data_IF_186821760068
#
_entry.id   IF_186821760068
#
_cell.length_a   1.000
_cell.length_b   1.000
_cell.length_c   1.000
_cell.angle_alpha   90.00
_cell.angle_beta   90.00
_cell.angle_gamma   90.00
#
_symmetry.space_group_name_H-M   'P 1'
#
loop_
_entity.id
_entity.type
_entity.pdbx_description
1 polymer ?
#
# COMPACT_ATOMS: atom_id res chain seq x y z
N UNK A 1 25.54 5.45 5.74
CA UNK A 1 25.23 5.65 4.47
C UNK A 1 24.05 5.64 4.03
N UNK A 2 23.34 6.43 2.82
CA UNK A 2 21.67 6.64 3.30
C UNK A 2 21.02 5.37 2.39
N UNK A 3 20.35 4.44 3.42
CA UNK A 3 19.50 3.62 2.45
C UNK A 3 18.12 4.04 1.71
N UNK A 4 18.13 3.65 0.93
CA UNK A 4 16.56 3.25 0.25
C UNK A 4 16.06 2.47 0.14
N UNK A 5 14.86 2.25 0.89
CA UNK A 5 14.23 0.77 0.91
C UNK A 5 13.36 0.13 -0.62
N UNK A 6 13.12 1.95 -0.94
CA UNK A 6 12.18 1.53 -2.41
C UNK A 6 13.48 1.41 -3.66
N UNK A 7 14.23 1.36 -3.22
CA UNK A 7 15.61 0.90 -4.64
C UNK A 7 16.38 -0.26 -3.99
N UNK A 8 16.15 -1.25 -2.78
CA UNK A 8 16.32 -2.49 -2.88
C UNK A 8 15.41 -3.38 -2.39
N UNK A 9 14.69 -4.00 -3.51
CA UNK A 9 13.24 -4.81 -3.16
C UNK A 9 13.93 -6.32 -2.22
N UNK A 10 14.94 -6.78 -1.86
CA UNK A 10 15.54 -7.77 -1.30
C UNK A 10 15.60 -7.17 0.05
N UNK A 11 16.00 -6.18 0.40
CA UNK A 11 15.87 -4.92 1.64
C UNK A 11 14.38 -5.19 2.02
N UNK A 12 13.30 -4.73 1.32
CA UNK A 12 12.16 -4.48 1.59
C UNK A 12 11.36 -5.95 1.80
N UNK A 13 11.27 -6.64 0.92
CA UNK A 13 11.11 -8.10 1.02
C UNK A 13 11.60 -8.71 2.45
N UNK A 14 12.59 -8.87 3.05
CA UNK A 14 12.95 -9.01 3.85
C UNK A 14 12.24 -8.31 5.81
N UNK A 15 12.52 -6.75 5.26
CA UNK A 15 12.21 -6.32 6.23
C UNK A 15 10.11 -5.70 6.50
N UNK A 16 9.22 -6.47 5.09
CA UNK A 16 7.86 -7.13 5.18
C UNK A 16 7.60 -8.26 5.29
N UNK A 17 8.50 -9.17 5.29
CA UNK A 17 8.11 -10.42 5.35
C UNK A 17 7.16 -10.82 6.27
N UNK A 18 7.01 -10.24 7.05
CA UNK A 18 5.52 -10.57 8.06
C UNK A 18 4.37 -10.05 7.62
N UNK A 19 3.64 -9.50 6.54
CA UNK A 19 2.78 -8.86 6.30
C UNK A 19 2.31 -9.93 5.44
N UNK A 20 1.41 -10.54 5.91
CA UNK A 20 0.97 -11.80 5.24
C UNK A 20 -0.94 -11.74 5.99
N UNK A 21 -1.03 -11.48 6.90
CA UNK A 21 -2.54 -11.05 7.19
C UNK A 21 -3.88 -10.49 6.30
N UNK A 22 -3.25 -9.75 5.47
CA UNK A 22 -4.26 -9.32 4.11
C UNK A 22 -4.41 -10.27 3.22
N UNK A 23 -3.43 -11.18 2.74
CA UNK A 23 -3.55 -11.80 1.67
C UNK A 23 -4.78 -12.46 1.67
N UNK A 24 -5.01 -13.00 2.18
CA UNK A 24 -6.52 -13.75 2.06
C UNK A 24 -7.46 -12.64 2.06
N UNK A 25 -7.76 -11.91 2.88
CA UNK A 25 -8.83 -10.42 2.75
C UNK A 25 -8.77 -10.63 1.59
N UNK A 26 -7.73 -9.63 0.79
CA UNK A 26 -7.52 -9.07 -0.80
C UNK A 26 -8.20 -10.51 -1.84
N UNK A 27 -7.77 -11.51 -1.47
CA UNK A 27 -7.63 -12.52 -2.38
C UNK A 27 -8.98 -13.03 -2.65
N UNK A 28 -9.81 -13.06 -1.65
CA UNK A 28 -11.09 -13.27 -1.88
C UNK A 28 -12.10 -12.27 -2.37
N UNK A 29 -11.61 -10.92 -2.11
CA UNK A 29 -12.18 -10.02 -3.06
C UNK A 29 -12.16 -10.19 -4.04
N UNK A 30 -11.03 -10.19 -5.10
CA UNK A 30 -10.40 -10.32 -6.21
C UNK A 30 -10.99 -11.65 -6.65
N UNK A 31 -11.00 -12.82 -6.49
CA UNK A 31 -11.84 -13.79 -6.48
C UNK A 31 -13.19 -13.62 -6.80
N UNK A 32 -14.14 -13.27 -5.69
CA UNK A 32 -15.37 -12.85 -6.12
C UNK A 32 -15.51 -12.01 -7.45
N UNK A 33 -14.62 -10.90 -7.82
CA UNK A 33 -15.24 -9.50 -9.01
C UNK A 33 -15.17 -10.66 -10.51
N UNK A 34 -14.62 -11.76 -10.46
CA UNK A 34 -14.30 -12.46 -11.54
C UNK A 34 -14.38 -11.97 -13.10
N UNK A 35 -12.70 -11.22 -13.02
CA UNK A 35 -12.42 -10.16 -14.26
C UNK A 35 -10.78 -10.03 -13.67
N UNK A 36 -10.90 -8.40 -14.73
CA UNK A 36 -9.40 -7.94 -14.56
C UNK A 36 -8.95 -7.50 -13.11
N UNK A 37 -8.05 -7.39 -12.91
CA UNK A 37 -7.43 -7.09 -11.44
C UNK A 37 -6.61 -5.79 -12.21
N UNK A 38 -6.64 -4.95 -10.93
CA UNK A 38 -5.11 -3.57 -11.04
C UNK A 38 -5.42 -3.40 -9.41
N UNK A 39 -4.03 -3.44 -9.28
CA UNK A 39 -2.95 -3.36 -8.10
C UNK A 39 -2.29 -2.03 -7.90
N UNK A 40 -2.50 -1.11 -7.07
CA UNK A 40 -2.16 0.45 -7.66
C UNK A 40 -1.05 0.23 -6.31
N UNK A 41 0.95 0.86 -6.72
CA UNK A 41 1.71 0.57 -6.00
C UNK A 41 1.90 -0.93 -5.57
N UNK A 42 2.31 -1.80 -6.44
CA UNK A 42 2.19 -3.10 -6.53
C UNK A 42 3.58 -3.62 -5.85
N UNK A 43 4.12 -2.69 -5.64
CA UNK A 43 5.87 -3.34 -4.94
C UNK A 43 6.65 -4.20 -5.61
N UNK A 44 7.16 -5.21 -4.72
CA UNK A 44 7.95 -6.22 -4.70
C UNK A 44 6.57 -7.85 -5.15
N UNK A 45 5.90 -7.07 -5.53
CA UNK A 45 4.74 -8.34 -5.91
C UNK A 45 4.49 -9.44 -4.74
N UNK A 46 4.44 -8.49 -3.67
CA UNK A 46 3.32 -10.11 -2.23
C UNK A 46 2.34 -10.44 -2.78
N UNK A 47 1.58 -9.80 -3.18
CA UNK A 47 0.32 -9.82 -3.54
C UNK A 47 -0.07 -10.68 -4.88
N UNK A 48 0.48 -10.11 -5.56
CA UNK A 48 0.70 -10.43 -7.15
C UNK A 48 0.80 -12.21 -7.09
N UNK A 49 1.67 -12.61 -6.40
CA UNK A 49 1.99 -13.88 -6.34
C UNK A 49 0.58 -14.56 -5.97
N UNK A 50 -0.02 -14.60 -4.54
CA UNK A 50 -0.83 -15.03 -4.31
C UNK A 50 -2.53 -15.30 -5.43
N UNK A 51 -2.66 -13.90 -6.22
CA UNK A 51 -3.39 -13.73 -7.05
C UNK A 51 -3.68 -14.29 -8.80
N UNK A 52 -2.20 -14.44 -8.24
CA UNK A 52 -1.69 -15.04 -9.90
C UNK A 52 -2.08 -16.48 -9.81
N UNK A 53 -1.94 -17.25 -8.72
CA UNK A 53 -1.83 -18.48 -8.22
C UNK A 53 -3.34 -19.23 -8.01
N UNK A 54 -3.88 -17.95 -7.87
CA UNK A 54 -5.76 -18.36 -8.26
C UNK A 54 -6.11 -17.96 -9.43
N UNK A 55 -5.20 -17.79 -10.65
CA UNK A 55 -5.24 -17.75 -11.53
C UNK A 55 -6.22 -16.60 -12.57
N UNK A 56 -5.96 -15.58 -11.69
CA UNK A 56 -7.18 -13.97 -11.63
C UNK A 56 -5.70 -13.57 -12.89
N UNK A 57 -6.55 -12.58 -13.75
CA UNK A 57 -6.20 -11.85 -14.75
C UNK A 57 -5.09 -10.39 -13.95
N UNK A 58 -4.02 -10.27 -13.44
CA UNK A 58 -3.50 -9.75 -12.72
C UNK A 58 -2.45 -8.39 -13.28
N UNK A 59 -2.46 -7.28 -13.00
CA UNK A 59 -1.80 -6.04 -13.67
C UNK A 59 -1.28 -5.11 -12.22
N UNK A 60 -0.21 -5.10 -12.27
CA UNK A 60 0.77 -3.82 -11.20
C UNK A 60 0.76 -2.85 -11.57
N UNK A 61 0.85 -1.83 -10.90
CA UNK A 61 1.21 -0.43 -11.18
C UNK A 61 2.34 0.11 -10.26
N UNK A 62 3.31 0.13 -10.69
CA UNK A 62 4.28 0.12 -9.21
C UNK A 62 5.30 1.59 -9.85
N UNK A 63 5.56 2.41 -9.24
CA UNK A 63 6.37 3.85 -9.30
C UNK A 63 8.00 3.30 -9.14
N UNK A 64 8.60 2.39 -8.49
CA UNK A 64 9.93 2.13 -8.56
C UNK A 64 10.84 1.25 -9.57
N UNK A 65 11.22 1.46 -10.13
CA UNK A 65 11.63 0.71 -11.29
C UNK A 65 12.15 -0.60 -10.77
N UNK A 66 13.43 -0.17 -9.97
CA UNK A 66 13.88 -1.61 -9.07
C UNK A 66 12.91 -2.35 -8.97
N UNK A 67 11.95 -2.39 -8.52
CA UNK A 67 10.66 -3.37 -7.85
C UNK A 67 9.87 -3.66 -8.93
N UNK A 68 9.80 -3.18 -10.34
CA UNK A 68 9.08 -3.67 -11.39
C UNK A 68 10.28 -4.64 -12.13
N UNK A 69 11.26 -4.40 -11.94
CA UNK A 69 12.32 -5.52 -12.89
C UNK A 69 12.10 -6.91 -11.88
N UNK A 70 12.16 -6.08 -10.65
CA UNK A 70 12.35 -7.40 -9.32
C UNK A 70 10.98 -8.28 -9.81
N UNK A 71 9.69 -7.58 -9.62
CA UNK A 71 8.46 -8.69 -9.97
C UNK A 71 8.38 -9.00 -11.19
N UNK A 72 8.68 -8.24 -12.25
CA UNK A 72 8.86 -8.45 -13.35
C UNK A 72 9.61 -10.43 -13.54
N UNK A 73 10.86 -10.38 -13.02
CA UNK A 73 11.97 -11.20 -12.92
C UNK A 73 10.80 -12.69 -11.97
N UNK A 74 10.33 -12.22 -11.00
CA UNK A 74 9.49 -12.93 -9.99
C UNK A 74 8.48 -13.77 -10.56
N UNK A 75 8.18 -12.92 -11.50
CA UNK A 75 6.33 -13.48 -12.04
C UNK A 75 6.91 -13.95 -13.54
N UNK A 76 7.90 -14.59 -14.40
CA UNK A 76 8.61 -15.40 -15.21
C UNK A 76 8.20 -16.73 -14.88
N UNK A 77 7.97 -17.09 -13.76
CA UNK A 77 7.63 -18.74 -14.13
C UNK A 77 6.67 -18.82 -13.75
N UNK A 78 5.18 -17.87 -14.35
CA UNK A 78 3.89 -18.53 -14.33
C UNK A 78 3.34 -17.90 -15.78
N UNK A 79 2.99 -18.90 -15.43
CA UNK A 79 2.47 -19.40 -17.47
C UNK A 79 0.92 -18.42 -17.36
N UNK A 80 0.57 -17.63 -16.48
CA UNK A 80 -0.77 -16.57 -16.37
C UNK A 80 -0.71 -15.37 -17.11
N UNK A 81 -1.92 -14.80 -17.66
CA UNK A 81 -2.10 -13.35 -17.67
C UNK A 81 -1.64 -12.92 -16.96
N UNK A 82 -0.46 -11.65 -16.55
CA UNK A 82 -0.08 -10.89 -15.99
C UNK A 82 0.62 -10.14 -16.53
N UNK A 83 1.03 -8.55 -15.96
CA UNK A 83 1.46 -7.57 -16.33
C UNK A 83 2.43 -6.62 -15.20
N UNK A 84 3.14 -6.26 -14.97
CA UNK A 84 3.72 -5.13 -14.28
C UNK A 84 3.98 -4.28 -14.72
N UNK A 85 3.42 -3.10 -14.77
CA UNK A 85 3.46 -1.95 -15.46
C UNK A 85 4.22 -0.18 -14.68
N UNK A 86 5.65 -0.01 -15.00
CA UNK A 86 6.01 1.07 -14.02
C UNK A 86 4.76 2.52 -14.58
N UNK A 87 4.50 3.26 -13.87
CA UNK A 87 3.99 4.13 -13.79
C UNK A 87 3.24 5.13 -11.91
N UNK A 88 3.32 6.03 -12.46
CA UNK A 88 2.59 6.88 -10.96
C UNK A 88 1.24 6.24 -10.89
N UNK A 89 0.47 5.98 -9.73
CA UNK A 89 -0.55 5.20 -9.34
C UNK A 89 -1.54 7.03 -9.72
N UNK A 90 -1.31 8.25 -9.71
CA UNK A 90 -1.83 8.92 -10.00
C UNK A 90 -2.60 9.81 -11.38
N UNK A 91 -1.61 9.52 -12.28
CA UNK A 91 -1.75 9.39 -13.69
C UNK A 91 -1.47 8.70 -14.73
N UNK A 92 -1.62 7.85 -14.53
CA UNK A 92 -1.19 6.13 -15.28
C UNK A 92 -2.74 5.72 -16.06
N UNK A 93 -2.12 5.80 -17.46
CA UNK A 93 -3.38 5.54 -18.43
C UNK A 93 -2.85 4.40 -18.51
N UNK A 94 -4.29 3.46 -18.64
CA UNK A 94 -4.00 1.84 -19.57
C UNK A 94 -5.66 1.96 -20.45
N UNK A 95 -5.36 1.23 -21.58
CA UNK A 95 -6.23 0.82 -22.39
C UNK A 95 -7.50 -0.01 -21.95
N UNK A 96 -7.42 -0.69 -20.63
CA UNK A 96 -8.47 -1.55 -20.14
C UNK A 96 -9.18 -1.19 -19.08
N UNK A 97 -10.45 -1.39 -18.75
CA UNK A 97 -10.99 -0.89 -17.40
C UNK A 97 -11.16 -2.55 -15.96
N UNK A 98 -10.99 -2.21 -15.24
CA UNK A 98 -10.74 -3.37 -14.04
C UNK A 98 -12.19 -3.98 -13.46
N UNK A 99 -12.20 -4.71 -13.17
CA UNK A 99 -13.21 -5.35 -12.32
C UNK A 99 -13.24 -5.30 -11.18
N UNK A 100 -12.00 -5.39 -10.40
CA UNK A 100 -11.08 -4.77 -8.93
C UNK A 100 -10.04 -4.40 -9.27
N UNK A 101 -9.44 -3.00 -8.45
CA UNK A 101 -8.84 -2.10 -8.35
C UNK A 101 -8.73 -1.97 -7.03
N UNK A 102 -7.44 -2.31 -6.20
CA UNK A 102 -6.84 -1.88 -4.83
C UNK A 102 -5.86 -1.67 -4.62
N UNK A 103 -5.64 -0.76 -3.46
CA UNK A 103 -4.41 -0.33 -3.08
C UNK A 103 -4.13 -0.73 -1.67
N UNK A 104 -3.20 -1.66 -1.38
CA UNK A 104 -3.03 -2.07 -0.28
C UNK A 104 -1.89 -1.47 0.75
N UNK A 105 -1.96 -1.85 2.28
CA UNK A 105 -0.63 -1.80 3.13
C UNK A 105 -0.27 -0.47 3.15
N UNK A 106 -1.23 0.01 2.96
CA UNK A 106 -0.81 1.97 3.57
C UNK A 106 -0.08 2.90 2.42
N UNK A 107 0.17 1.89 1.40
CA UNK A 107 0.96 3.07 -0.02
C UNK A 107 -0.18 3.81 -0.43
N UNK A 108 -1.39 4.08 0.02
CA UNK A 108 -1.90 5.60 -0.52
C UNK A 108 -1.30 6.98 0.26
N UNK A 109 -0.96 5.99 1.43
CA UNK A 109 -0.32 6.92 2.66
C UNK A 109 0.62 8.39 1.64
N UNK A 110 1.94 7.69 0.62
CA UNK A 110 2.79 8.11 0.01
C UNK A 110 2.21 9.13 -1.11
N UNK A 111 0.96 9.31 -1.09
CA UNK A 111 0.52 10.94 -1.37
C UNK A 111 0.02 12.02 -0.93
N UNK A 112 1.05 12.60 -0.46
CA UNK A 112 1.16 13.63 0.30
C UNK A 112 0.43 14.81 0.24
N UNK A 113 -0.67 15.05 -0.48
CA UNK A 113 -1.79 15.81 -0.41
C UNK A 113 -2.73 15.27 -0.84
N UNK A 114 -4.38 16.13 -0.33
CA UNK A 114 -5.40 15.72 -0.65
C UNK A 114 -5.53 15.87 -2.23
N UNK A 115 -4.91 16.50 -2.62
CA UNK A 115 -4.59 17.12 -4.36
C UNK A 115 -4.48 15.68 -5.13
N UNK A 116 -3.36 15.06 -4.34
CA UNK A 116 -2.91 13.72 -5.20
C UNK A 116 -3.84 12.70 -4.90
N UNK A 117 -4.17 12.88 -3.48
CA UNK A 117 -5.20 12.12 -3.45
C UNK A 117 -6.76 12.40 -4.62
N UNK A 118 -7.15 13.22 -4.79
CA UNK A 118 -8.22 12.96 -5.67
C UNK A 118 -7.70 12.94 -6.86
N UNK A 119 -6.62 13.51 -7.50
CA UNK A 119 -6.06 12.46 -8.65
C UNK A 119 -5.98 11.04 -8.97
N UNK A 120 -5.57 10.60 -7.84
CA UNK A 120 -5.52 9.03 -7.67
C UNK A 120 -6.93 8.84 -7.59
N UNK A 121 -8.21 9.06 -7.25
CA UNK A 121 -9.46 8.58 -7.07
C UNK A 121 -9.44 8.66 -8.48
N UNK A 122 -9.42 9.89 -8.74
CA UNK A 122 -9.68 10.15 -10.45
C UNK A 122 -9.39 9.29 -11.40
N UNK A 123 -7.96 8.46 -11.47
CA UNK A 123 -7.05 8.16 -12.44
C UNK A 123 -7.74 6.38 -11.84
N UNK A 124 -8.39 5.96 -10.55
CA UNK A 124 -8.88 4.78 -10.45
C UNK A 124 -10.08 4.98 -10.79
N UNK A 125 -11.25 5.66 -10.13
CA UNK A 125 -12.46 5.94 -11.11
C UNK A 125 -12.60 5.80 -12.75
N UNK A 126 -11.49 6.69 -13.65
CA UNK A 126 -10.99 5.69 -15.00
C UNK A 126 -11.15 4.71 -15.29
N UNK A 127 -10.33 3.86 -14.43
CA UNK A 127 -9.88 2.51 -14.61
C UNK A 127 -10.87 1.58 -14.52
N UNK A 128 -11.78 1.75 -13.48
CA UNK A 128 -12.60 1.16 -12.56
C UNK A 128 -14.19 0.82 -13.93
N UNK A 129 -14.45 -0.61 -13.69
CA UNK A 129 -16.15 -1.01 -14.46
C UNK A 129 -17.08 -0.56 -13.46
N UNK A 130 -18.39 -0.13 -14.57
CA UNK A 130 -19.24 0.52 -13.65
C UNK A 130 -19.68 -0.24 -12.84
N UNK A 131 -19.68 -1.57 -12.56
CA UNK A 131 -20.09 -2.52 -11.57
C UNK A 131 -18.59 -3.32 -10.76
N UNK A 132 -17.68 -2.34 -10.92
CA UNK A 132 -16.02 -2.62 -10.31
C UNK A 132 -16.06 -2.47 -8.80
N UNK A 133 -15.43 -2.98 -8.12
CA UNK A 133 -15.11 -2.70 -6.98
C UNK A 133 -13.77 -2.44 -6.86
N UNK A 134 -13.62 -1.19 -5.74
CA UNK A 134 -12.33 -0.42 -5.47
C UNK A 134 -12.02 -0.85 -4.33
N UNK A 135 -10.92 -1.24 -3.63
CA UNK A 135 -10.68 -1.56 -2.16
C UNK A 135 -9.45 -0.61 -1.65
N UNK A 136 -9.19 -0.13 -0.93
CA UNK A 136 -8.49 1.07 0.00
C UNK A 136 -8.02 0.15 1.14
N UNK A 137 -7.10 -0.08 1.41
CA UNK A 137 -6.27 -0.95 2.81
C UNK A 137 -5.31 -0.13 3.44
N UNK A 138 -5.45 0.80 4.38
CA UNK A 138 -4.82 1.59 5.56
C UNK A 138 -5.36 1.77 6.77
N UNK A 139 -4.15 2.18 7.21
CA UNK A 139 -4.18 2.67 9.20
C UNK A 139 -4.99 3.55 9.52
N UNK A 140 -5.71 3.61 10.45
CA UNK A 140 -6.00 4.69 11.13
C UNK A 140 -5.35 5.85 11.85
N UNK A 141 -4.77 6.52 11.55
CA UNK A 141 -3.99 7.42 12.63
C UNK A 141 -3.85 7.93 13.59
N UNK A 142 -2.89 7.17 14.39
CA UNK A 142 -3.19 7.26 15.85
C UNK A 142 -2.62 8.30 16.75
N UNK A 143 -2.76 9.56 17.47
CA UNK A 143 -2.40 10.49 17.87
C UNK A 143 -1.58 10.11 19.10
N UNK A 144 -1.44 9.30 20.03
CA UNK A 144 -0.76 8.59 20.95
C UNK A 144 0.68 8.50 19.99
N UNK A 145 0.70 7.99 19.01
CA UNK A 145 1.72 7.33 17.82
C UNK A 145 2.68 8.75 17.89
N UNK A 146 1.65 9.44 17.08
CA UNK A 146 1.94 11.09 16.49
C UNK A 146 2.85 11.83 17.51
N UNK A 147 1.80 12.04 18.34
CA UNK A 147 2.33 12.85 19.39
C UNK A 147 3.45 12.77 20.52
N UNK A 148 4.24 11.37 20.24
CA UNK A 148 5.04 11.06 21.29
C UNK A 148 6.20 11.71 20.88
N UNK A 149 7.42 12.05 22.10
CA UNK A 149 8.46 12.48 21.86
C UNK A 149 9.18 12.06 20.71
N UNK A 150 9.86 13.14 20.51
CA UNK A 150 11.14 12.91 19.70
C UNK A 150 12.36 11.62 19.71
N UNK A 151 11.95 10.32 20.46
CA UNK A 151 12.86 10.11 20.96
C UNK A 151 13.06 8.61 19.69
N UNK A 152 14.11 7.57 19.35
CA UNK A 152 14.16 6.39 19.75
C UNK A 152 13.84 5.42 19.61
N UNK A 153 12.60 4.74 19.38
CA UNK A 153 11.62 3.57 19.46
C UNK A 153 11.72 2.39 18.35
N UNK A 154 11.24 1.58 19.18
CA UNK A 154 11.79 0.07 18.03
C UNK A 154 10.46 -0.03 17.44
N UNK A 155 10.79 -0.73 16.17
CA UNK A 155 9.59 -1.00 15.33
C UNK A 155 9.36 -1.98 14.99
N UNK A 156 10.66 -2.91 14.39
CA UNK A 156 11.06 -4.07 14.14
C UNK A 156 12.34 -4.96 13.79
N UNK A 157 12.47 -5.94 13.78
CA UNK A 157 14.03 -6.81 13.53
C UNK A 157 13.87 -7.49 12.60
N UNK A 158 14.69 -8.14 11.91
CA UNK A 158 14.94 -8.55 10.88
C UNK A 158 16.03 -9.29 10.43
N UNK A 159 16.22 -10.27 9.39
CA UNK A 159 17.29 -10.81 8.88
C UNK A 159 17.63 -10.24 7.36
N UNK A 160 19.01 -9.13 7.45
CA UNK A 160 19.32 -9.27 5.98
C UNK A 160 19.70 -9.84 5.23
N UNK A 161 19.22 -10.07 3.54
CA UNK A 161 19.68 -10.44 2.60
C UNK A 161 21.27 -11.49 3.02
N UNK A 162 22.03 -10.32 3.62
CA UNK A 162 23.16 -11.17 3.59
C UNK A 162 23.72 -12.11 5.20
N UNK A 163 22.44 -12.09 5.50
CA UNK A 163 22.35 -12.68 7.24
C UNK A 163 22.83 -12.14 8.28
N UNK A 164 23.06 -11.26 8.23
CA UNK A 164 22.66 -10.62 9.05
C UNK A 164 21.88 -10.01 10.07
N UNK A 165 21.70 -9.73 11.10
CA UNK A 165 20.56 -9.23 12.00
C UNK A 165 20.54 -7.62 12.16
N UNK A 166 19.21 -7.28 11.56
CA UNK A 166 18.86 -5.96 11.55
C UNK A 166 17.67 -5.38 12.54
N UNK A 167 18.12 -4.35 13.78
CA UNK A 167 17.00 -3.88 14.60
C UNK A 167 16.66 -2.57 13.59
N UNK A 168 15.89 -2.35 13.76
CA UNK A 168 14.99 -0.73 12.74
C UNK A 168 14.31 -0.05 13.81
N UNK A 169 14.68 0.92 14.27
CA UNK A 169 14.20 2.07 15.33
C UNK A 169 13.59 3.01 14.30
N UNK A 170 12.48 3.68 14.87
CA UNK A 170 11.87 5.03 14.54
C UNK A 170 11.89 6.30 15.04
N UNK A 171 12.07 7.50 14.31
CA UNK A 171 12.00 8.57 15.20
C UNK A 171 11.29 9.28 13.87
N UNK A 172 9.74 9.69 14.70
CA UNK A 172 8.76 10.81 13.82
C UNK A 172 8.93 11.71 14.51
N UNK A 173 8.19 12.94 13.38
CA UNK A 173 7.99 14.39 13.59
C UNK A 173 6.22 14.63 13.07
N UNK A 174 5.24 14.70 13.42
CA UNK A 174 4.13 14.47 12.89
C UNK A 174 4.24 16.36 12.90
N UNK A 175 3.37 16.75 11.52
CA UNK A 175 3.08 18.03 11.37
C UNK A 175 1.48 18.14 11.41
N UNK A 176 0.70 18.68 12.69
CA UNK A 176 -0.67 18.37 12.33
C UNK A 176 -1.02 19.49 11.15
N UNK A 177 -0.78 20.54 10.74
CA UNK A 177 -1.23 21.18 9.82
C UNK A 177 -1.33 20.84 8.21
N UNK A 178 -0.24 20.15 8.09
CA UNK A 178 -0.06 19.23 6.88
C UNK A 178 -0.54 18.68 6.93
N UNK A 179 -0.61 17.49 8.04
CA UNK A 179 -0.91 15.94 8.25
C UNK A 179 0.19 15.02 7.74
N UNK A 180 1.54 15.96 7.64
CA UNK A 180 2.37 14.56 7.10
C UNK A 180 3.32 14.43 8.72
N UNK A 181 3.58 12.77 8.45
CA UNK A 181 4.17 12.41 9.45
C UNK A 181 5.86 12.07 8.47
N UNK A 182 6.71 12.96 9.21
CA UNK A 182 8.14 12.61 8.40
C UNK A 182 9.16 11.47 9.59
N UNK A 183 9.39 10.48 9.12
CA UNK A 183 9.74 9.16 9.53
C UNK A 183 11.01 9.13 8.85
N UNK A 184 12.18 9.03 10.10
CA UNK A 184 13.20 8.39 10.33
C UNK A 184 13.24 6.85 10.71
N UNK A 185 13.94 5.99 9.71
CA UNK A 185 14.02 4.39 10.27
C UNK A 185 15.63 4.66 10.64
N UNK A 186 16.17 4.14 11.14
CA UNK A 186 17.01 3.59 11.77
C UNK A 186 17.67 2.37 11.47
N UNK A 187 18.34 2.18 10.25
CA UNK A 187 18.40 0.36 10.32
C UNK A 187 19.86 0.24 10.85
N UNK A 188 19.80 -0.75 11.93
CA UNK A 188 20.96 -0.97 12.73
C UNK A 188 21.42 -2.65 12.84
N UNK A 189 22.92 -2.38 12.23
CA UNK A 189 23.12 -4.28 11.91
C UNK A 189 24.56 -4.19 12.60
N UNK A 190 25.77 -4.48 11.86
CA UNK A 190 27.18 -3.75 11.96
C UNK A 190 27.68 -2.67 11.61
N UNK A 191 26.82 -1.83 10.52
CA UNK A 191 26.03 -0.39 10.63
C UNK A 191 24.75 0.24 10.85
N UNK A 192 24.93 1.31 10.79
CA UNK A 192 24.09 2.24 10.95
C UNK A 192 23.87 2.85 9.81
N UNK A 193 22.42 2.72 9.45
CA UNK A 193 22.12 3.43 8.20
C UNK A 193 20.58 3.99 7.92
N UNK A 194 20.43 5.34 7.89
CA UNK A 194 19.12 5.72 7.71
C UNK A 194 18.82 6.11 6.63
N UNK A 195 16.60 5.85 6.68
CA UNK A 195 16.05 5.98 5.21
C UNK A 195 15.11 7.23 6.31
N UNK A 196 14.61 8.25 5.20
CA UNK A 196 13.84 9.36 5.42
C UNK A 196 12.42 8.85 4.66
N UNK A 197 11.54 9.06 5.01
CA UNK A 197 10.47 9.11 4.10
C UNK A 197 8.86 9.85 4.64
N UNK A 198 8.50 10.23 3.97
CA UNK A 198 7.02 10.99 4.18
C UNK A 198 5.81 10.22 4.17
N UNK A 199 4.76 10.29 5.05
CA UNK A 199 3.78 9.42 5.12
C UNK A 199 2.75 10.35 5.37
N UNK A 200 1.48 10.71 4.66
CA UNK A 200 0.06 11.54 4.70
C UNK A 200 -0.57 10.62 6.22
N UNK A 201 -1.10 11.52 7.26
CA UNK A 201 -2.09 10.83 7.97
C UNK A 201 -3.29 11.44 7.59
N UNK A 202 -3.91 10.27 6.92
CA UNK A 202 -5.11 10.83 6.10
C UNK A 202 -6.41 9.94 7.25
N UNK A 203 -6.73 10.26 7.93
CA UNK A 203 -7.78 10.46 8.68
C UNK A 203 -9.24 9.97 7.90
N UNK A 204 -10.05 8.91 8.51
CA UNK A 204 -11.15 8.50 8.47
C UNK A 204 -12.39 9.58 8.04
N UNK A 205 -12.77 10.68 8.34
CA UNK A 205 -13.70 11.67 8.05
C UNK A 205 -13.15 12.47 6.80
N UNK A 206 -11.59 12.45 6.34
CA UNK A 206 -10.82 12.87 5.40
C UNK A 206 -11.54 12.20 4.10
N UNK A 207 -11.06 10.94 4.21
CA UNK A 207 -10.97 9.60 3.57
C UNK A 207 -12.64 9.51 3.02
N UNK A 208 -12.98 9.22 3.62
CA UNK A 208 -14.75 9.62 3.09
C UNK A 208 -15.43 11.10 2.75
N UNK A 209 -14.79 11.92 3.18
CA UNK A 209 -15.32 12.45 2.22
C UNK A 209 -14.60 12.86 0.57
N UNK A 210 -13.39 12.78 0.74
CA UNK A 210 -12.65 12.71 -0.85
C UNK A 210 -13.09 11.76 -1.68
N UNK A 211 -13.37 10.46 -1.17
CA UNK A 211 -14.06 9.17 -1.90
C UNK A 211 -15.38 9.52 -2.21
N UNK A 212 -16.55 10.21 -1.67
CA UNK A 212 -17.41 10.76 -2.25
C UNK A 212 -17.66 11.71 -2.95
N UNK A 213 -16.59 13.11 -2.66
CA UNK A 213 -16.31 14.03 -3.75
C UNK A 213 -15.66 13.85 -5.19
N UNK A 214 -14.71 12.37 -4.74
CA UNK A 214 -14.61 11.45 -6.32
C UNK A 214 -15.31 11.09 -6.85
N UNK A 215 -16.63 10.89 -6.39
CA UNK A 215 -17.77 10.15 -7.55
C UNK A 215 -17.93 8.20 -6.73
N UNK A 216 -17.06 7.79 -6.00
CA UNK A 216 -16.98 6.58 -5.39
C UNK A 216 -18.66 6.62 -4.10
N UNK A 217 -19.45 5.60 -4.13
CA UNK A 217 -20.22 4.86 -2.98
C UNK A 217 -19.25 3.72 -2.43
N UNK A 218 -19.43 4.73 -0.93
CA UNK A 218 -18.81 3.51 -0.13
C UNK A 218 -19.87 2.30 0.45
N UNK A 219 -19.45 1.58 -0.09
CA UNK A 219 -20.15 0.03 0.73
C UNK A 219 -20.22 -0.64 1.96
N UNK A 220 -19.09 -0.56 2.08
CA UNK A 220 -18.30 -1.09 3.21
C UNK A 220 -17.07 -0.58 3.84
N UNK A 221 -17.07 0.26 5.12
CA UNK A 221 -15.81 0.41 6.08
C UNK A 221 -15.52 -0.79 6.96
N UNK A 222 -14.45 -1.74 7.22
CA UNK A 222 -14.23 -2.22 8.30
C UNK A 222 -12.90 -1.88 9.21
N UNK A 223 -12.74 -2.40 10.36
CA UNK A 223 -11.55 -1.75 10.80
C UNK A 223 -10.46 -2.77 11.37
N UNK A 224 -10.66 -4.01 10.68
CA UNK A 224 -10.12 -5.11 10.29
C UNK A 224 -10.39 -6.18 9.41
N UNK A 225 -8.92 -7.58 9.02
CA UNK A 225 -9.54 -8.54 8.34
C UNK A 225 -10.19 -9.26 8.04
N UNK A 226 -11.35 -9.32 9.42
CA UNK A 226 -12.32 -10.08 9.81
C UNK A 226 -13.03 -9.92 9.82
N UNK A 227 -13.36 -8.31 8.56
CA UNK A 227 -14.32 -7.85 8.47
C UNK A 227 -15.47 -7.22 9.49
N UNK A 228 -14.54 -6.87 11.04
CA UNK A 228 -15.26 -6.44 11.72
C UNK A 228 -15.69 -4.62 10.97
N UNK A 229 -17.08 -4.16 11.70
CA UNK A 229 -17.52 -2.68 11.57
C UNK A 229 -16.77 -1.88 11.64
N UNK A 230 -16.12 -0.72 10.93
CA UNK A 230 -15.37 0.32 11.67
C UNK A 230 -15.69 0.93 12.57
N UNK A 231 -14.93 1.49 13.34
CA UNK A 231 -15.52 1.99 14.60
C UNK A 231 -14.47 2.66 14.97
N UNK A 232 -14.30 3.69 16.12
CA UNK A 232 -13.64 4.58 16.82
C UNK A 232 -12.06 4.14 17.26
N UNK A 233 -12.44 3.01 17.70
CA UNK A 233 -11.78 1.88 17.79
C UNK A 233 -10.56 1.20 16.94
N UNK A 234 -11.36 1.42 15.68
CA UNK A 234 -10.33 1.03 14.64
C UNK A 234 -9.02 0.99 14.21
N UNK A 235 -7.99 0.02 13.98
CA UNK A 235 -6.87 0.27 13.52
C UNK A 235 -6.45 0.59 12.25
N UNK A 236 -7.22 -0.08 11.35
CA UNK A 236 -7.68 0.34 9.97
C UNK A 236 -8.68 0.57 9.62
N UNK A 237 -8.92 1.03 8.49
CA UNK A 237 -9.58 1.38 7.74
C UNK A 237 -9.77 0.95 6.61
N UNK A 238 -10.64 -0.26 6.38
CA UNK A 238 -10.53 -0.95 4.66
C UNK A 238 -11.46 -0.44 4.21
N UNK A 239 -11.91 0.15 2.80
CA UNK A 239 -12.91 0.47 2.28
C UNK A 239 -13.15 -0.73 0.95
N UNK A 240 -14.63 -0.59 0.74
CA UNK A 240 -15.14 -1.40 -0.25
C UNK A 240 -16.10 0.13 -0.82
N UNK A 241 -15.61 0.53 -1.91
CA UNK A 241 -16.07 1.39 -3.11
C UNK A 241 -16.61 0.50 -4.08
N UNK A 242 -17.76 1.54 -4.75
CA UNK A 242 -17.99 1.06 -6.37
C UNK A 242 -18.49 3.02 -6.53
N UNK A 243 -18.61 2.71 -8.02
CA UNK A 243 -18.90 4.26 -8.87
C UNK A 243 -20.49 4.71 -8.25
#
# INVERSE_FOLDING_TARGET
>A
MQIDIYSDPRLYDAAHLWKTNDIEFITNYATQQRGLILEMASGTGRLSVPLINKGLNYTGVELSKPFVEYTRKKLKAYNTNHSIIQGDMKNISLDKKYNFIFIAFNSICHLLTNKDLLKFFKCVHNHLMDDGLFLIDTFVPNPIFLYRPKIKTFVMEFVLPNGEHCMVNEINQYNPSTQINHIKWLFESSTVDEFLFDMHMIYPDTMDRLLTDSGFIIKKKFGDYEKSPFSSESHLQIYLCTK
#
